data_IF_364301572513
#
_entry.id   IF_364301572513
#
_cell.length_a   1.000
_cell.length_b   1.000
_cell.length_c   1.000
_cell.angle_alpha   90.00
_cell.angle_beta   90.00
_cell.angle_gamma   90.00
#
_symmetry.space_group_name_H-M   'P 1'
#
loop_
_entity.id
_entity.type
_entity.pdbx_description
1 polymer ?
#
# COMPACT_ATOMS: atom_id res chain seq x y z
N UNK A 1 22.08 9.20 11.28
CA UNK A 1 21.13 8.33 10.43
C UNK A 1 20.85 6.92 11.07
N UNK A 2 19.76 6.84 10.61
CA UNK A 2 18.98 5.79 11.09
C UNK A 2 19.40 3.99 11.42
N UNK A 3 20.96 3.79 9.84
CA UNK A 3 21.05 2.92 9.91
C UNK A 3 20.29 2.02 8.70
N UNK A 4 18.50 2.16 9.06
CA UNK A 4 18.07 1.47 8.28
C UNK A 4 18.35 1.70 6.72
N UNK A 5 17.27 0.87 5.83
CA UNK A 5 17.68 0.93 4.08
C UNK A 5 16.16 1.61 3.59
N UNK A 6 15.80 2.38 3.01
CA UNK A 6 14.30 2.89 2.26
C UNK A 6 14.59 3.51 1.00
N UNK A 7 13.23 2.88 0.75
CA UNK A 7 13.37 2.62 -0.96
C UNK A 7 12.22 3.19 -1.29
N UNK A 8 12.03 3.97 -2.28
CA UNK A 8 10.64 4.84 -2.96
C UNK A 8 11.13 4.15 -4.42
N UNK A 9 9.90 3.48 -4.93
CA UNK A 9 9.47 3.22 -6.76
C UNK A 9 9.68 3.88 -7.34
N UNK A 10 9.74 4.12 -8.57
CA UNK A 10 10.24 5.48 -9.84
C UNK A 10 9.04 5.82 -10.06
N UNK A 11 9.41 7.15 -10.64
CA UNK A 11 8.19 7.81 -11.39
C UNK A 11 7.54 8.68 -9.92
N UNK A 12 6.27 8.00 -9.33
CA UNK A 12 5.55 9.08 -8.39
C UNK A 12 5.82 8.81 -6.95
N UNK A 13 6.77 7.55 -6.52
CA UNK A 13 7.72 7.52 -5.25
C UNK A 13 8.36 8.54 -4.99
N UNK A 14 9.34 8.16 -5.88
CA UNK A 14 11.11 9.01 -6.17
C UNK A 14 10.24 10.82 -6.11
N UNK A 15 9.29 11.33 -6.62
CA UNK A 15 8.69 12.45 -6.51
C UNK A 15 7.97 12.78 -5.24
N UNK A 16 7.35 12.06 -4.51
CA UNK A 16 6.91 12.01 -3.46
C UNK A 16 8.07 12.05 -2.30
N UNK A 17 9.05 11.16 -2.38
CA UNK A 17 10.90 11.26 -1.87
C UNK A 17 11.12 13.28 -1.82
N UNK A 18 10.71 13.59 -3.00
CA UNK A 18 11.94 14.66 -3.75
C UNK A 18 10.69 15.95 -2.67
N UNK A 19 9.15 16.02 -2.78
CA UNK A 19 8.47 16.90 -2.36
C UNK A 19 7.60 16.66 -1.33
N UNK A 20 7.93 15.51 -0.41
CA UNK A 20 7.33 15.54 0.60
C UNK A 20 7.79 14.77 1.74
N UNK A 21 9.03 14.34 1.19
CA UNK A 21 10.49 14.03 2.41
C UNK A 21 10.10 12.94 3.06
N UNK A 22 9.09 11.95 2.18
CA UNK A 22 9.23 10.24 2.72
C UNK A 22 9.65 9.48 1.85
N UNK A 23 9.81 8.36 2.63
CA UNK A 23 10.29 6.82 1.48
C UNK A 23 9.24 5.82 1.58
N UNK A 24 8.94 5.36 0.16
CA UNK A 24 7.33 4.23 0.23
C UNK A 24 7.80 3.12 1.28
N UNK A 25 9.26 2.52 1.26
CA UNK A 25 9.29 1.38 2.27
C UNK A 25 10.64 1.51 2.74
N UNK A 26 11.02 1.02 3.76
CA UNK A 26 11.86 0.64 4.85
C UNK A 26 11.86 -0.37 5.28
N UNK A 27 13.28 -1.44 5.10
CA UNK A 27 13.34 -2.60 5.66
C UNK A 27 13.74 -2.46 7.01
N UNK A 28 13.47 -3.22 8.18
CA UNK A 28 13.95 -3.53 9.52
C UNK A 28 13.57 -4.55 9.97
N UNK A 29 15.31 -5.06 9.97
CA UNK A 29 15.32 -6.27 10.41
C UNK A 29 15.19 -7.55 9.48
N UNK A 30 13.90 -8.36 10.02
CA UNK A 30 13.13 -9.21 8.51
C UNK A 30 12.04 -8.86 8.31
N UNK A 31 11.71 -7.49 8.94
CA UNK A 31 10.59 -6.92 8.45
C UNK A 31 10.52 -6.02 7.25
N UNK A 32 9.67 -5.74 6.21
CA UNK A 32 9.27 -4.66 5.09
C UNK A 32 8.02 -4.06 5.61
N UNK A 33 8.75 -2.62 6.00
CA UNK A 33 7.61 -1.54 6.57
C UNK A 33 7.24 -0.45 5.10
N UNK A 34 6.16 -0.62 4.79
CA UNK A 34 5.43 0.75 3.97
C UNK A 34 4.58 1.39 4.14
N UNK A 35 5.06 3.05 3.66
CA UNK A 35 3.94 3.87 3.63
C UNK A 35 2.46 3.23 2.92
N UNK A 36 1.44 4.15 3.96
CA UNK A 36 0.31 3.63 2.64
C UNK A 36 0.40 4.26 1.70
N UNK A 37 -0.77 3.20 1.15
CA UNK A 37 -0.33 3.40 -0.86
C UNK A 37 -1.85 3.35 -1.02
N UNK A 38 -1.93 4.96 -1.67
CA UNK A 38 -3.26 5.18 -2.85
C UNK A 38 -3.76 4.60 -3.88
N UNK A 39 -4.45 4.71 -4.40
CA UNK A 39 -5.04 4.55 -5.71
C UNK A 39 -4.37 5.19 -6.99
N UNK A 40 -3.71 6.06 -7.02
CA UNK A 40 -2.60 6.87 -7.53
C UNK A 40 -1.69 5.86 -8.50
N UNK A 41 -1.57 5.96 -10.09
CA UNK A 41 -0.88 5.51 -10.89
C UNK A 41 0.51 5.70 -10.27
N UNK A 42 1.36 4.71 -9.97
CA UNK A 42 2.67 4.86 -9.92
C UNK A 42 3.53 5.77 -10.56
N UNK A 43 3.63 6.18 -11.96
CA UNK A 43 4.48 6.66 -12.75
C UNK A 43 3.59 8.03 -12.73
N UNK A 44 2.62 8.44 -12.51
CA UNK A 44 1.95 10.00 -12.92
C UNK A 44 1.21 10.08 -11.88
N UNK A 45 1.00 9.54 -10.54
CA UNK A 45 0.25 10.00 -10.02
C UNK A 45 -1.19 10.47 -9.46
N UNK A 46 -1.97 10.12 -10.68
CA UNK A 46 -3.09 10.24 -11.02
C UNK A 46 -3.71 9.32 -10.33
N UNK A 47 -5.17 9.83 -9.43
CA UNK A 47 -5.75 9.23 -9.17
C UNK A 47 -7.24 8.57 -9.63
N UNK A 48 -7.41 7.57 -10.00
CA UNK A 48 -9.19 6.71 -10.93
C UNK A 48 -10.11 7.83 -10.32
N UNK A 49 -10.99 8.41 -11.08
CA UNK A 49 -12.48 8.54 -10.81
C UNK A 49 -13.41 7.82 -10.42
N UNK A 50 -13.05 6.63 -10.46
CA UNK A 50 -13.93 5.13 -10.73
C UNK A 50 -12.98 4.58 -9.30
N UNK A 51 -13.48 4.15 -8.02
CA UNK A 51 -13.31 4.02 -6.62
C UNK A 51 -13.15 2.71 -6.59
N UNK A 52 -13.80 1.66 -7.30
CA UNK A 52 -13.11 0.42 -7.64
C UNK A 52 -11.83 0.07 -8.14
N UNK A 53 -11.35 0.68 -9.33
CA UNK A 53 -10.28 1.16 -9.71
C UNK A 53 -9.46 1.67 -9.33
N UNK A 54 -9.77 2.48 -7.61
CA UNK A 54 -8.85 3.29 -7.14
C UNK A 54 -8.39 1.87 -5.99
N UNK A 55 -9.33 1.13 -5.64
CA UNK A 55 -9.24 -0.14 -4.86
C UNK A 55 -7.86 -0.87 -5.33
N UNK A 56 -8.36 -1.13 -6.30
CA UNK A 56 -7.65 -1.83 -7.35
C UNK A 56 -5.79 -1.39 -7.46
N UNK A 57 -5.99 -0.28 -8.16
CA UNK A 57 -4.82 0.45 -7.90
C UNK A 57 -3.41 0.71 -6.58
N UNK A 58 -4.60 0.75 -5.33
CA UNK A 58 -4.10 1.04 -3.92
C UNK A 58 -3.28 -0.14 -3.94
N UNK A 59 -3.98 -1.58 -3.96
CA UNK A 59 -3.45 -3.05 -3.64
C UNK A 59 -2.21 -3.27 -4.57
N UNK A 60 -2.17 -2.61 -6.13
CA UNK A 60 -1.06 -2.78 -6.85
C UNK A 60 0.26 -2.13 -6.73
N UNK A 61 -0.37 -0.65 -6.06
CA UNK A 61 0.99 -0.11 -5.05
C UNK A 61 1.62 -0.53 -4.26
N UNK A 62 0.77 -1.47 -3.47
CA UNK A 62 1.64 -2.00 -2.28
C UNK A 62 2.29 -3.10 -2.57
N UNK A 63 2.18 -3.75 -3.64
CA UNK A 63 2.64 -5.11 -4.11
C UNK A 63 4.34 -4.47 -4.87
N UNK A 64 3.87 -3.06 -5.51
CA UNK A 64 5.17 -2.60 -5.82
C UNK A 64 5.86 -1.74 -4.91
N UNK A 65 5.09 -1.37 -3.58
CA UNK A 65 6.51 -0.65 -2.58
C UNK A 65 7.44 -1.91 -1.95
N UNK A 66 6.60 -3.23 -1.70
CA UNK A 66 6.98 -4.43 -1.28
C UNK A 66 8.14 -4.92 -2.30
N UNK A 67 8.14 -4.82 -3.45
CA UNK A 67 8.98 -5.80 -4.19
C UNK A 67 10.09 -4.54 -4.18
N UNK A 68 10.03 -3.47 -4.53
CA UNK A 68 11.29 -2.03 -4.22
C UNK A 68 11.64 -2.36 -3.50
N UNK A 69 11.47 -2.48 -1.94
CA UNK A 69 12.55 -3.00 -0.91
C UNK A 69 12.55 -4.63 -0.68
N UNK A 70 13.17 -5.37 -1.93
CA UNK A 70 13.74 -7.03 -2.37
C UNK A 70 12.25 -7.43 -1.93
N UNK A 71 11.68 -7.27 -1.52
CA UNK A 71 10.23 -8.66 -1.36
C UNK A 71 9.35 -9.14 -2.45
N UNK A 72 8.50 -10.27 -1.58
CA UNK A 72 7.93 -10.95 -2.66
C UNK A 72 6.15 -10.31 -2.83
N UNK A 73 6.18 -9.63 -2.00
CA UNK A 73 4.77 -8.82 -2.53
C UNK A 73 4.13 -9.44 -1.48
N UNK A 74 2.59 -9.24 -1.63
CA UNK A 74 1.61 -9.58 -1.24
C UNK A 74 1.73 -10.74 0.09
N UNK A 75 2.38 -11.83 -0.65
CA UNK A 75 2.81 -13.47 -0.27
C UNK A 75 3.40 -13.33 1.34
N UNK A 76 3.85 -12.12 1.61
CA UNK A 76 4.73 -11.99 2.25
C UNK A 76 4.07 -11.11 3.69
N UNK A 77 2.96 -10.69 3.25
CA UNK A 77 1.71 -9.45 4.03
C UNK A 77 1.51 -9.95 5.63
N UNK A 78 1.56 -9.80 6.37
CA UNK A 78 1.01 -10.42 7.97
C UNK A 78 0.06 -9.02 8.44
N UNK A 79 -0.08 -8.70 8.26
CA UNK A 79 -0.74 -6.82 8.71
C UNK A 79 -1.12 -6.12 7.49
N UNK A 80 -2.72 -5.76 7.70
CA UNK A 80 -3.04 -4.78 7.09
C UNK A 80 -3.47 -3.56 7.59
N UNK A 81 -3.60 -2.57 7.48
CA UNK A 81 -4.51 -1.25 7.66
C UNK A 81 -5.00 -0.24 6.33
N UNK A 82 -6.65 -0.48 6.72
CA UNK A 82 -7.41 0.23 5.69
C UNK A 82 -7.40 1.61 6.19
N UNK A 83 -7.31 2.65 5.46
CA UNK A 83 -8.58 4.09 6.23
C UNK A 83 -8.97 4.64 5.04
N UNK A 84 -10.29 4.67 5.05
CA UNK A 84 -11.04 4.83 4.24
C UNK A 84 -11.97 5.67 4.52
N UNK A 85 -12.53 6.81 3.22
CA UNK A 85 -13.92 7.36 3.23
C UNK A 85 -15.03 6.51 3.28
N UNK A 86 -15.97 7.27 3.09
CA UNK A 86 -17.45 6.11 3.47
C UNK A 86 -17.78 5.93 1.73
N UNK A 87 -17.48 7.20 1.13
CA UNK A 87 -17.52 6.56 -0.05
C UNK A 87 -16.52 5.69 -0.48
N UNK A 88 -15.90 4.71 -0.12
CA UNK A 88 -15.31 3.60 0.15
C UNK A 88 -15.42 2.57 1.16
N UNK A 89 -16.15 2.84 1.93
CA UNK A 89 -16.46 1.85 3.03
C UNK A 89 -18.24 1.49 3.06
N UNK A 90 -18.30 1.48 1.51
CA UNK A 90 -20.38 0.86 0.58
C UNK A 90 -19.71 -0.43 1.12
N UNK A 91 -20.98 -1.72 0.46
CA UNK A 91 -21.04 -2.42 0.23
C UNK A 91 -20.09 -2.96 -1.21
N UNK A 92 -20.07 -2.55 -1.75
CA UNK A 92 -19.97 -2.89 -3.01
C UNK A 92 -17.73 -2.32 -2.76
N UNK A 93 -17.51 -1.08 -2.20
CA UNK A 93 -16.23 -0.94 -2.08
C UNK A 93 -15.49 -2.15 -1.05
N UNK A 94 -16.18 -2.42 0.20
CA UNK A 94 -15.57 -3.43 1.13
C UNK A 94 -15.55 -4.89 0.21
N UNK A 95 -16.69 -5.14 -0.19
CA UNK A 95 -16.51 -5.87 -1.45
C UNK A 95 -15.56 -6.33 -2.04
N UNK A 96 -14.48 -5.18 -2.87
CA UNK A 96 -13.53 -5.15 -4.02
C UNK A 96 -12.42 -5.06 -3.15
N UNK A 97 -12.27 -4.89 -1.90
CA UNK A 97 -11.13 -4.66 -1.17
C UNK A 97 -11.34 -6.13 -0.25
N UNK A 98 -12.28 -6.98 -0.29
CA UNK A 98 -12.11 -8.32 0.26
C UNK A 98 -11.77 -9.61 -1.07
N UNK A 99 -11.80 -9.03 -2.19
CA UNK A 99 -11.50 -9.59 -3.50
C UNK A 99 -10.48 -9.48 -3.51
N UNK A 100 -9.53 -8.24 -3.23
CA UNK A 100 -8.30 -7.82 -3.59
C UNK A 100 -7.33 -8.77 -2.81
N UNK A 101 -8.02 -8.43 -1.27
CA UNK A 101 -7.15 -9.68 -0.04
C UNK A 101 -7.12 -10.95 -0.17
N UNK A 102 -7.91 -11.11 -0.94
CA UNK A 102 -8.12 -12.86 -1.59
C UNK A 102 -6.95 -13.03 -2.72
N UNK A 103 -7.09 -12.51 -3.74
CA UNK A 103 -6.39 -12.34 -4.83
C UNK A 103 -5.16 -12.58 -4.52
N UNK A 104 -4.55 -11.54 -3.52
CA UNK A 104 -3.57 -11.04 -3.46
C UNK A 104 -2.27 -11.62 -2.36
N UNK A 105 -3.21 -11.81 -1.69
CA UNK A 105 -3.13 -13.71 -0.21
C UNK A 105 -4.10 -14.41 -0.28
N UNK A 106 -3.61 -15.59 -1.26
CA UNK A 106 -4.60 -16.46 -1.44
C UNK A 106 -4.34 -17.76 -0.76
N UNK A 107 -2.92 -17.81 -0.19
CA UNK A 107 -2.37 -18.63 0.33
C UNK A 107 -2.49 -18.58 2.48
N UNK A 108 -3.00 -17.59 2.77
CA UNK A 108 -3.06 -16.90 3.75
C UNK A 108 -4.03 -15.78 4.45
N UNK A 109 -4.05 -15.63 5.60
CA UNK A 109 -5.19 -14.31 5.85
C UNK A 109 -3.84 -13.22 7.04
N UNK A 110 -4.08 -12.25 6.27
CA UNK A 110 -3.43 -11.30 7.33
C UNK A 110 -4.32 -10.95 8.42
N UNK A 111 -3.86 -10.20 9.52
CA UNK A 111 -4.81 -9.69 10.52
C UNK A 111 -5.13 -7.76 9.75
N UNK A 112 -6.17 -7.33 9.60
CA UNK A 112 -6.75 -6.49 9.93
C UNK A 112 -7.14 -5.51 10.66
N UNK A 113 -6.93 -4.16 10.46
CA UNK A 113 -7.98 -3.28 10.77
C UNK A 113 -8.69 -1.96 9.76
N UNK A 114 -9.61 -1.81 10.23
CA UNK A 114 -10.52 -0.85 9.15
C UNK A 114 -10.59 0.66 9.90
N UNK A 115 -10.23 1.62 9.33
CA UNK A 115 -10.51 3.01 10.10
C UNK A 115 -11.16 3.79 9.47
N UNK A 116 -12.49 4.59 9.50
CA UNK A 116 -12.93 5.96 8.55
C UNK A 116 -12.09 6.58 8.99
N UNK A 117 -11.69 7.46 7.62
CA UNK A 117 -11.35 8.67 7.60
C UNK A 117 -11.89 9.99 7.94
N UNK A 118 -11.75 11.07 7.60
CA UNK A 118 -12.44 12.23 7.12
C UNK A 118 -11.72 12.75 5.96
N UNK A 119 -10.89 12.24 5.98
CA UNK A 119 -9.46 13.09 4.56
C UNK A 119 -8.27 12.38 4.56
N UNK A 120 -7.73 12.00 3.23
CA UNK A 120 -6.52 11.29 3.31
C UNK A 120 -5.82 11.90 2.09
N UNK A 121 -4.80 11.66 2.26
CA UNK A 121 -3.46 12.27 1.96
C UNK A 121 -3.18 13.47 0.71
N UNK A 122 -3.83 12.84 -0.06
CA UNK A 122 -3.91 13.80 -1.19
C UNK A 122 -5.48 13.67 -1.99
N UNK A 123 -5.81 14.83 -2.44
CA UNK A 123 -7.08 15.32 -3.77
C UNK A 123 -7.40 13.78 -4.07
N UNK A 124 -8.35 13.47 -4.39
CA UNK A 124 -9.64 12.60 -4.83
C UNK A 124 -9.20 11.28 -4.07
N UNK A 125 -8.38 10.88 -3.40
CA UNK A 125 -7.77 9.55 -2.45
C UNK A 125 -9.44 9.21 -1.69
N UNK A 126 -9.98 8.25 -1.64
CA UNK A 126 -10.76 7.50 -0.79
C UNK A 126 -10.47 6.22 -0.03
N UNK A 127 -9.29 5.79 -0.49
CA UNK A 127 -8.69 4.19 0.27
C UNK A 127 -7.33 4.56 0.22
N UNK A 128 -6.45 4.39 1.37
CA UNK A 128 -4.84 4.14 1.53
C UNK A 128 -4.78 2.88 2.54
N UNK A 129 -3.81 1.79 2.04
CA UNK A 129 -3.36 0.73 2.25
C UNK A 129 -1.93 0.77 2.58
N UNK A 130 -2.19 0.55 4.22
CA UNK A 130 -0.65 0.10 4.99
C UNK A 130 -0.32 -1.08 5.35
N UNK A 131 0.55 -1.76 4.80
CA UNK A 131 0.66 -3.27 5.59
C UNK A 131 2.30 -3.17 6.18
N UNK A 132 2.94 -4.51 7.11
CA UNK A 132 3.96 -5.04 6.96
C UNK A 132 3.75 -6.07 6.60
N UNK A 133 4.86 -6.55 5.89
CA UNK A 133 5.36 -7.80 5.46
C UNK A 133 7.10 -8.73 6.27
N UNK A 134 6.26 -9.96 6.29
CA UNK A 134 7.71 -10.45 6.91
C UNK A 134 9.07 -11.38 6.03
N UNK A 135 9.48 -11.28 6.07
CA UNK A 135 10.97 -11.53 4.96
C UNK A 135 12.44 -11.96 5.49
N UNK A 136 12.47 -13.29 6.23
CA UNK A 136 13.53 -13.77 7.02
C UNK A 136 14.08 -14.11 5.93
N UNK A 137 14.68 -13.64 4.68
CA UNK A 137 15.51 -14.41 3.94
C UNK A 137 16.06 -13.38 3.12
N UNK A 138 15.91 -11.97 3.82
CA UNK A 138 16.31 -11.05 3.21
C UNK A 138 15.87 -10.72 1.78
N UNK A 139 16.17 -9.46 1.15
CA UNK A 139 16.26 -9.01 -0.17
C UNK A 139 17.02 -9.79 -1.49
N UNK A 140 16.23 -11.11 -2.46
CA UNK A 140 16.86 -11.84 -2.91
C UNK A 140 17.19 -11.40 -4.14
#
# INVERSE_FOLDING_TARGET
MSGLQYFSYKGYGEKLLQEMHYSQAVRVGDNIEISGQGGWDSKTGEVPSNIMQEIDQAFENVDIALKEAGGQGWSQVFRIRLYALDEAWTEDGLGRMVENMKKWAPNHAPILTGIGASKLGQPGMRLEVEVSAYDPNGPR
#
